data_IF_678795774753
#
_entry.id   IF_678795774753
#
_cell.length_a   1.000
_cell.length_b   1.000
_cell.length_c   1.000
_cell.angle_alpha   90.00
_cell.angle_beta   90.00
_cell.angle_gamma   90.00
#
_symmetry.space_group_name_H-M   'P 1'
#
loop_
_entity.id
_entity.type
_entity.pdbx_description
1 polymer ?
#
# COMPACT_ATOMS: atom_id res chain seq x y z
N UNK A 1 -56.76 -13.25 29.06
CA UNK A 1 -56.40 -12.94 27.30
C UNK A 1 -54.81 -12.15 27.45
N UNK A 2 -54.19 -11.55 28.75
CA UNK A 2 -53.02 -10.70 28.41
C UNK A 2 -52.10 -11.33 28.73
N UNK A 3 -52.29 -12.61 29.92
CA UNK A 3 -50.88 -13.13 29.34
C UNK A 3 -50.46 -14.71 28.61
N UNK A 4 -51.98 -14.90 28.18
CA UNK A 4 -51.67 -15.97 26.50
C UNK A 4 -50.78 -14.65 25.72
N UNK A 5 -51.01 -13.76 25.26
CA UNK A 5 -50.35 -12.44 24.51
C UNK A 5 -49.28 -12.62 24.97
N UNK A 6 -48.86 -12.41 26.07
CA UNK A 6 -47.88 -11.77 26.52
C UNK A 6 -46.21 -13.18 26.24
N UNK A 7 -46.93 -14.69 26.23
CA UNK A 7 -46.27 -15.78 26.40
C UNK A 7 -46.07 -15.96 24.99
N UNK A 8 -46.91 -15.39 23.75
CA UNK A 8 -47.08 -16.04 22.76
C UNK A 8 -46.02 -14.35 21.86
N UNK A 9 -46.20 -13.63 22.69
CA UNK A 9 -44.70 -12.51 22.17
C UNK A 9 -43.39 -12.94 22.61
N UNK A 10 -43.36 -13.52 23.52
CA UNK A 10 -42.03 -13.81 24.41
C UNK A 10 -41.67 -14.54 23.18
N UNK A 11 -42.16 -16.17 22.62
CA UNK A 11 -41.89 -17.14 22.28
C UNK A 11 -41.71 -16.62 20.55
N UNK A 12 -42.46 -15.93 20.11
CA UNK A 12 -41.89 -15.03 18.89
C UNK A 12 -40.81 -14.44 18.65
N UNK A 13 -40.46 -13.18 19.47
CA UNK A 13 -39.38 -12.75 20.20
C UNK A 13 -38.22 -13.24 20.18
N UNK A 14 -38.31 -14.56 21.42
CA UNK A 14 -36.83 -15.24 21.25
C UNK A 14 -36.97 -16.55 19.91
N UNK A 15 -37.88 -16.57 18.82
CA UNK A 15 -37.81 -17.14 17.58
C UNK A 15 -36.72 -16.42 17.00
N UNK A 16 -37.82 -15.21 16.63
CA UNK A 16 -37.22 -14.14 15.92
C UNK A 16 -35.72 -13.76 16.21
N UNK A 17 -35.70 -13.72 17.22
CA UNK A 17 -34.24 -13.43 18.05
C UNK A 17 -33.11 -14.62 17.47
N UNK A 18 -33.42 -16.12 17.69
CA UNK A 18 -32.82 -16.96 17.42
C UNK A 18 -32.50 -16.98 15.22
N UNK A 19 -33.41 -16.78 14.80
CA UNK A 19 -33.02 -16.94 13.64
C UNK A 19 -32.50 -16.03 13.16
N UNK A 20 -32.81 -14.36 13.45
CA UNK A 20 -31.88 -13.44 12.56
C UNK A 20 -30.62 -12.83 13.62
N UNK A 21 -30.51 -13.50 14.86
CA UNK A 21 -29.72 -13.22 15.49
C UNK A 21 -28.48 -14.10 15.42
N UNK A 22 -29.04 -15.30 15.72
CA UNK A 22 -27.77 -16.43 15.28
C UNK A 22 -27.99 -17.50 13.88
N UNK A 23 -28.93 -17.69 13.41
CA UNK A 23 -28.85 -18.43 11.86
C UNK A 23 -28.46 -17.81 11.21
N UNK A 24 -29.42 -16.33 11.07
CA UNK A 24 -28.65 -15.72 9.69
C UNK A 24 -27.36 -15.17 9.53
N UNK A 25 -26.59 -14.35 10.78
CA UNK A 25 -25.08 -14.33 10.92
C UNK A 25 -24.19 -15.36 10.30
N UNK A 26 -24.50 -16.74 11.08
CA UNK A 26 -23.69 -18.23 11.14
C UNK A 26 -23.86 -18.09 9.96
N UNK A 27 -25.39 -18.05 8.74
CA UNK A 27 -25.33 -19.22 7.90
C UNK A 27 -24.31 -18.10 6.63
N UNK A 28 -24.26 -16.28 6.97
CA UNK A 28 -23.89 -15.67 6.18
C UNK A 28 -22.31 -15.46 6.66
N UNK A 29 -21.59 -15.96 7.41
CA UNK A 29 -20.47 -15.79 7.93
C UNK A 29 -19.45 -16.97 7.64
N UNK A 30 -20.44 -18.32 6.93
CA UNK A 30 -20.15 -19.63 6.61
C UNK A 30 -19.51 -19.23 5.01
N UNK A 31 -20.57 -18.34 4.60
CA UNK A 31 -20.41 -18.76 2.80
C UNK A 31 -19.50 -17.32 2.80
N UNK A 32 -19.35 -16.71 3.53
CA UNK A 32 -18.30 -15.23 3.33
C UNK A 32 -16.72 -16.10 3.67
N UNK A 33 -17.03 -16.85 4.86
CA UNK A 33 -15.11 -17.43 4.84
C UNK A 33 -15.48 -18.48 3.88
N UNK A 34 -16.18 -19.13 3.49
CA UNK A 34 -15.56 -19.90 1.97
C UNK A 34 -16.02 -19.35 0.49
N UNK A 35 -16.38 -18.54 0.28
CA UNK A 35 -16.50 -17.74 -0.92
C UNK A 35 -15.42 -16.62 -1.33
N UNK A 36 -15.00 -16.20 -0.20
CA UNK A 36 -14.48 -14.60 0.46
C UNK A 36 -13.58 -14.52 1.20
N UNK A 37 -12.13 -15.79 1.66
CA UNK A 37 -11.47 -15.44 2.90
C UNK A 37 -11.04 -14.48 3.10
N UNK A 38 -10.24 -13.59 2.24
CA UNK A 38 -9.35 -12.47 2.11
C UNK A 38 -10.52 -11.55 2.52
N UNK A 39 -11.51 -10.67 2.14
CA UNK A 39 -12.43 -9.68 2.27
C UNK A 39 -13.15 -10.47 3.46
N UNK A 40 -13.64 -11.34 3.73
CA UNK A 40 -14.03 -11.86 5.22
C UNK A 40 -13.06 -11.36 6.60
N UNK A 41 -12.03 -11.77 6.21
CA UNK A 41 -11.04 -11.51 7.65
C UNK A 41 -10.23 -10.27 7.28
N UNK A 42 -10.77 -9.17 6.68
CA UNK A 42 -10.51 -7.59 6.78
C UNK A 42 -9.35 -7.50 5.71
N UNK A 43 -9.40 -8.54 4.44
CA UNK A 43 -8.67 -7.61 3.38
C UNK A 43 -7.02 -7.43 4.29
N UNK A 44 -6.27 -8.50 4.59
CA UNK A 44 -5.31 -8.12 5.68
C UNK A 44 -3.57 -7.79 4.47
N UNK A 45 -2.95 -7.33 4.37
CA UNK A 45 -1.46 -7.07 3.88
C UNK A 45 -0.35 -7.36 4.63
N UNK A 46 0.60 -8.44 3.96
CA UNK A 46 1.45 -9.30 4.95
C UNK A 46 2.81 -8.94 4.78
N UNK A 47 3.95 -8.09 5.36
CA UNK A 47 4.78 -8.03 5.05
C UNK A 47 5.89 -8.87 5.90
N UNK A 48 6.80 -10.08 5.41
CA UNK A 48 7.45 -10.93 5.63
C UNK A 48 6.90 -11.42 6.94
N UNK A 49 5.53 -12.03 6.31
CA UNK A 49 4.37 -13.00 7.63
C UNK A 49 3.45 -12.34 8.69
N UNK A 50 3.98 -10.65 8.58
CA UNK A 50 3.59 -9.82 9.70
C UNK A 50 2.41 -9.02 9.25
N UNK A 51 1.29 -8.80 9.41
CA UNK A 51 0.10 -8.11 9.07
C UNK A 51 0.62 -6.57 8.83
N UNK A 52 0.65 -6.09 7.62
CA UNK A 52 1.11 -4.13 8.06
C UNK A 52 -0.02 -3.39 7.96
N UNK A 53 -0.89 -3.84 7.38
CA UNK A 53 -2.73 -3.09 7.07
C UNK A 53 -3.54 -3.84 6.72
N UNK A 54 -4.58 -3.14 6.61
CA UNK A 54 -5.88 -3.69 5.32
C UNK A 54 -5.71 -2.74 4.28
N UNK A 55 -6.37 -3.25 2.86
CA UNK A 55 -6.49 -2.19 1.99
C UNK A 55 -7.66 -1.23 2.06
N UNK A 56 -8.45 -2.32 3.05
CA UNK A 56 -9.84 -0.87 2.93
C UNK A 56 -9.77 -0.24 3.88
N UNK A 57 -8.51 0.40 4.48
CA UNK A 57 -8.12 1.02 6.05
C UNK A 57 -6.95 1.70 5.55
N UNK A 58 -7.25 3.44 5.11
CA UNK A 58 -6.07 4.33 5.16
C UNK A 58 -5.05 4.55 5.88
N UNK A 59 -3.79 4.63 6.09
CA UNK A 59 -2.64 4.37 6.96
C UNK A 59 -1.89 5.87 7.16
N UNK A 60 -1.12 6.30 7.92
CA UNK A 60 -0.17 7.68 8.45
C UNK A 60 0.78 7.80 7.82
N UNK A 61 1.23 8.04 6.62
CA UNK A 61 2.44 8.23 5.73
C UNK A 61 2.97 9.84 6.49
N UNK A 62 3.98 9.69 6.78
CA UNK A 62 4.69 11.13 7.06
C UNK A 62 5.81 11.17 6.06
N UNK A 63 6.60 10.30 6.12
CA UNK A 63 7.80 10.16 5.36
C UNK A 63 8.29 10.67 4.08
N UNK A 64 9.01 11.37 3.64
CA UNK A 64 8.97 12.08 2.13
C UNK A 64 9.05 10.69 1.56
N UNK A 65 9.29 9.97 1.60
CA UNK A 65 10.02 8.90 0.39
C UNK A 65 8.31 8.13 -0.07
N UNK A 66 7.50 8.26 0.75
CA UNK A 66 6.14 7.39 0.45
C UNK A 66 5.31 8.75 -0.28
N UNK A 67 4.17 7.86 -0.81
CA UNK A 67 3.04 8.51 -1.12
C UNK A 67 2.27 8.99 0.07
N UNK A 68 1.67 10.30 0.24
CA UNK A 68 0.99 10.23 1.68
C UNK A 68 -0.92 9.94 0.99
N UNK A 69 -1.35 9.66 1.82
CA UNK A 69 -3.03 9.61 1.81
C UNK A 69 -3.75 10.76 2.02
N UNK A 70 -4.99 10.92 2.10
CA UNK A 70 -6.62 12.03 2.48
C UNK A 70 -6.00 11.82 3.90
N UNK A 71 -6.01 13.37 4.72
CA UNK A 71 -6.45 13.59 6.36
C UNK A 71 -7.44 12.88 6.42
N UNK A 72 -7.45 12.44 7.91
CA UNK A 72 -8.14 12.10 8.90
C UNK A 72 -8.45 12.92 9.70
N UNK A 73 -10.15 12.83 9.92
CA UNK A 73 -10.87 13.60 11.00
C UNK A 73 -11.06 12.74 11.84
N UNK A 74 -10.34 11.60 12.43
CA UNK A 74 -10.72 10.52 13.87
C UNK A 74 -10.06 11.21 14.59
N UNK A 75 -10.33 11.74 15.73
CA UNK A 75 -10.09 11.98 17.12
C UNK A 75 -9.40 10.65 17.48
N UNK A 76 -8.08 11.26 18.44
CA UNK A 76 -7.26 10.24 18.83
C UNK A 76 -6.22 9.30 18.22
N UNK A 77 -6.38 9.55 17.06
CA UNK A 77 -5.23 9.20 15.98
C UNK A 77 -5.73 8.74 14.34
N UNK A 78 -5.03 9.13 13.50
CA UNK A 78 -5.51 9.13 12.18
C UNK A 78 -5.87 7.81 11.37
N UNK A 79 -6.90 7.37 11.17
CA UNK A 79 -7.20 6.40 10.55
C UNK A 79 -6.99 5.14 11.15
N UNK A 80 -7.60 5.72 12.50
CA UNK A 80 -8.02 4.59 13.64
C UNK A 80 -9.33 3.35 13.42
N UNK A 81 -9.17 2.33 12.44
CA UNK A 81 -9.91 1.67 12.62
C UNK A 81 -11.35 1.20 13.56
N UNK A 82 -11.31 1.49 14.41
CA UNK A 82 -12.39 1.14 16.01
C UNK A 82 -13.02 2.65 15.61
N UNK A 83 -12.84 3.79 15.02
CA UNK A 83 -13.71 4.87 15.03
C UNK A 83 -13.89 4.74 13.38
N UNK A 84 -14.93 5.28 12.83
CA UNK A 84 -15.14 6.03 11.71
C UNK A 84 -16.04 6.87 11.48
N UNK A 85 -15.70 8.64 11.53
CA UNK A 85 -16.15 9.51 11.61
C UNK A 85 -15.00 10.46 10.48
N UNK A 86 -16.12 12.00 10.07
CA UNK A 86 -15.72 13.02 9.46
C UNK A 86 -16.01 13.97 10.02
N UNK A 87 -15.11 15.12 10.12
CA UNK A 87 -15.53 16.26 10.32
C UNK A 87 -16.89 17.11 10.43
N UNK A 88 -17.68 16.72 10.05
CA UNK A 88 -19.13 17.48 9.96
C UNK A 88 -19.34 18.75 10.03
N UNK A 89 -18.20 19.22 9.20
CA UNK A 89 -18.11 20.57 9.06
C UNK A 89 -19.14 21.29 7.70
N UNK A 90 -19.80 22.24 8.28
CA UNK A 90 -20.69 23.28 6.86
C UNK A 90 -19.75 23.40 5.61
N UNK A 91 -20.00 24.01 4.45
CA UNK A 91 -18.74 24.39 3.59
C UNK A 91 -18.61 25.87 4.21
N UNK A 92 -19.33 26.32 4.97
CA UNK A 92 -19.09 27.84 5.41
C UNK A 92 -18.41 27.85 6.69
N UNK A 93 -17.97 27.13 7.37
CA UNK A 93 -17.14 26.99 8.51
C UNK A 93 -15.92 27.52 8.53
N UNK A 94 -15.42 28.14 9.50
CA UNK A 94 -14.47 29.24 9.36
C UNK A 94 -13.51 28.29 9.82
N UNK A 95 -13.90 27.30 10.73
CA UNK A 95 -13.07 25.73 11.33
C UNK A 95 -12.69 25.34 10.19
N UNK A 96 -13.42 24.35 9.28
CA UNK A 96 -13.51 23.79 7.90
C UNK A 96 -12.03 24.69 7.09
N UNK A 97 -12.59 26.09 7.06
CA UNK A 97 -11.22 26.81 5.92
C UNK A 97 -10.53 26.86 6.87
N UNK A 98 -10.13 27.17 8.09
CA UNK A 98 -8.90 27.47 8.62
C UNK A 98 -8.13 25.96 8.64
N UNK A 99 -8.47 24.84 9.12
CA UNK A 99 -8.16 23.54 8.71
C UNK A 99 -7.77 23.38 7.06
N UNK A 100 -8.37 23.70 5.83
CA UNK A 100 -8.25 23.28 4.53
C UNK A 100 -6.43 24.17 4.24
N UNK A 101 -6.99 25.57 4.87
CA UNK A 101 -5.89 26.71 4.54
C UNK A 101 -4.21 26.20 5.25
N UNK A 102 -4.44 25.43 6.24
CA UNK A 102 -3.42 24.94 7.28
C UNK A 102 -2.50 23.65 6.80
N UNK A 103 -3.81 22.78 5.99
CA UNK A 103 -2.94 21.26 5.54
C UNK A 103 -2.84 22.00 3.59
N UNK A 104 -3.37 23.07 2.62
CA UNK A 104 -2.64 23.54 1.49
C UNK A 104 -1.15 24.23 2.14
N UNK A 105 -1.31 24.57 3.18
CA UNK A 105 0.42 25.58 3.95
C UNK A 105 1.30 23.89 3.59
N UNK A 106 1.09 22.96 4.94
CA UNK A 106 1.45 21.97 4.93
C UNK A 106 2.05 21.15 3.91
N UNK A 107 1.31 20.70 2.93
CA UNK A 107 1.31 20.20 1.89
C UNK A 107 2.11 20.93 0.86
N UNK A 108 2.27 22.26 0.10
CA UNK A 108 3.28 23.18 -0.34
C UNK A 108 4.66 23.00 0.60
N UNK A 109 4.47 23.34 1.52
CA UNK A 109 6.18 23.42 2.53
C UNK A 109 6.65 21.54 1.99
N UNK A 110 5.86 20.78 2.11
CA UNK A 110 6.11 19.28 2.10
C UNK A 110 6.43 19.34 0.26
N UNK A 111 6.08 19.74 -0.88
CA UNK A 111 6.20 19.69 -1.96
C UNK A 111 6.05 20.67 -2.62
N UNK A 112 7.54 21.51 -2.31
CA UNK A 112 8.11 22.90 -2.92
C UNK A 112 8.00 22.92 -4.01
N UNK A 113 8.58 21.65 -4.83
CA UNK A 113 8.82 21.63 -6.28
C UNK A 113 7.44 21.25 -7.03
N UNK A 114 6.42 20.75 -6.39
CA UNK A 114 5.32 20.46 -7.28
C UNK A 114 4.25 21.51 -7.65
N UNK A 115 4.23 21.55 -8.90
CA UNK A 115 3.35 22.38 -9.73
C UNK A 115 1.60 22.48 -9.76
N UNK A 116 1.20 23.73 -9.68
CA UNK A 116 -0.24 23.57 -9.63
C UNK A 116 -1.11 23.98 -8.42
N UNK A 117 -2.13 23.96 -8.47
CA UNK A 117 -2.63 23.92 -6.98
C UNK A 117 -2.54 22.69 -6.22
N UNK A 118 -2.92 22.73 -4.68
CA UNK A 118 -2.94 21.40 -3.47
C UNK A 118 -4.40 20.82 -4.64
N UNK A 119 -4.18 19.42 -4.89
CA UNK A 119 -5.13 18.52 -5.01
C UNK A 119 -6.55 18.56 -3.68
N UNK A 120 -7.57 18.14 -4.29
CA UNK A 120 -8.84 18.55 -2.90
C UNK A 120 -8.33 17.72 -2.00
N UNK A 121 -7.89 16.39 -2.84
CA UNK A 121 -8.12 15.01 -1.53
C UNK A 121 -6.93 15.49 -0.74
N UNK A 122 -5.78 15.82 -0.68
CA UNK A 122 -5.04 16.20 0.06
C UNK A 122 -4.86 17.35 0.96
N UNK A 123 -6.32 18.08 0.71
CA UNK A 123 -6.62 18.88 1.56
C UNK A 123 -7.76 18.61 2.03
N UNK A 124 -8.70 17.82 2.28
CA UNK A 124 -10.15 17.89 2.94
C UNK A 124 -10.06 16.07 3.22
N UNK A 125 -10.47 15.93 4.63
CA UNK A 125 -11.12 14.48 5.08
C UNK A 125 -12.21 13.88 4.20
N UNK A 126 -11.70 12.46 4.13
CA UNK A 126 -12.99 11.46 3.82
C UNK A 126 -14.05 11.56 5.15
N UNK A 127 -15.08 11.15 4.21
CA UNK A 127 -16.26 10.99 5.33
C UNK A 127 -16.37 9.76 6.66
N UNK A 128 -15.22 8.85 6.12
CA UNK A 128 -14.88 7.76 6.90
C UNK A 128 -14.36 8.21 7.77
N UNK A 129 -12.93 9.40 7.48
CA UNK A 129 -12.05 9.15 8.09
C UNK A 129 -10.44 7.78 8.23
N UNK A 130 -11.25 6.97 7.39
CA UNK A 130 -10.33 5.93 6.52
C UNK A 130 -10.18 5.57 5.36
N UNK A 131 -10.13 6.28 4.61
CA UNK A 131 -9.88 5.97 2.80
C UNK A 131 -8.80 5.77 2.67
N UNK A 132 -8.63 4.94 2.52
CA UNK A 132 -7.28 4.19 1.93
C UNK A 132 -6.86 4.40 0.39
N UNK A 133 -7.54 5.75 -0.49
CA UNK A 133 -7.03 5.84 -1.55
C UNK A 133 -6.92 7.15 -1.77
N UNK A 134 -6.55 7.27 -3.13
CA UNK A 134 -5.77 8.64 -3.44
C UNK A 134 -6.46 9.10 -5.20
N UNK A 135 -6.96 10.12 -5.72
CA UNK A 135 -6.98 10.31 -7.34
C UNK A 135 -5.30 10.13 -8.04
N UNK A 136 -5.46 9.71 -9.19
CA UNK A 136 -4.19 9.99 -9.79
C UNK A 136 -3.69 11.17 -9.84
N UNK A 137 -4.47 12.20 -9.65
CA UNK A 137 -3.77 13.33 -9.61
C UNK A 137 -3.00 13.66 -8.13
N UNK A 138 -3.07 13.28 -7.54
CA UNK A 138 -3.10 13.61 -6.37
C UNK A 138 -1.19 12.55 -6.03
N UNK A 139 -1.38 11.68 -6.60
CA UNK A 139 -0.15 10.80 -6.77
C UNK A 139 0.69 11.53 -7.70
N UNK A 140 -0.05 12.22 -8.31
CA UNK A 140 0.94 12.64 -9.75
C UNK A 140 1.45 14.05 -8.93
N UNK A 141 0.81 14.27 -8.38
CA UNK A 141 1.07 16.54 -7.64
C UNK A 141 2.46 15.77 -6.45
N UNK A 142 2.04 14.61 -6.17
CA UNK A 142 3.33 14.39 -4.89
C UNK A 142 4.59 13.86 -5.29
N UNK A 143 4.89 13.42 -6.94
CA UNK A 143 5.67 12.56 -7.59
C UNK A 143 7.19 13.01 -7.44
N UNK A 144 7.26 14.47 -7.51
CA UNK A 144 8.57 15.10 -7.37
C UNK A 144 9.51 14.94 -5.66
N UNK A 145 8.17 15.09 -4.90
CA UNK A 145 8.98 14.89 -3.60
C UNK A 145 9.20 13.40 -3.49
N UNK A 146 8.87 12.39 -4.08
CA UNK A 146 9.32 11.28 -3.97
C UNK A 146 9.62 10.62 -4.83
N UNK A 147 10.32 11.12 -5.60
CA UNK A 147 11.48 10.66 -6.78
C UNK A 147 12.95 11.31 -6.12
N UNK A 148 12.95 12.58 -5.70
CA UNK A 148 13.83 12.95 -4.71
C UNK A 148 14.25 12.36 -3.88
N UNK A 149 13.07 12.22 -2.96
CA UNK A 149 13.05 11.68 -1.72
C UNK A 149 14.44 9.89 -1.94
N UNK A 150 13.88 9.06 -3.26
CA UNK A 150 13.93 8.00 -3.10
C UNK A 150 15.16 7.97 -4.67
N UNK A 151 15.55 8.87 -5.17
CA UNK A 151 16.42 8.99 -6.03
C UNK A 151 16.20 8.38 -7.34
N UNK A 152 14.57 8.43 -7.51
CA UNK A 152 13.93 7.53 -8.96
C UNK A 152 14.19 8.64 -9.30
N UNK A 153 13.84 8.10 -11.30
CA UNK A 153 13.49 8.84 -12.11
C UNK A 153 12.19 9.54 -11.94
N UNK A 154 11.05 10.21 -12.02
CA UNK A 154 10.45 10.92 -12.44
C UNK A 154 9.35 9.68 -13.42
N UNK A 155 9.87 9.85 -14.27
CA UNK A 155 8.54 8.75 -15.53
C UNK A 155 8.87 7.53 -14.70
N UNK A 156 9.84 6.91 -13.86
CA UNK A 156 9.08 5.35 -13.49
C UNK A 156 8.15 5.55 -12.50
N UNK A 157 8.35 6.51 -11.97
CA UNK A 157 6.86 6.96 -10.73
C UNK A 157 5.82 6.99 -11.60
N UNK A 158 5.55 8.21 -12.42
CA UNK A 158 4.42 8.49 -13.01
C UNK A 158 3.90 6.83 -13.87
N UNK A 159 4.98 6.33 -14.25
CA UNK A 159 4.26 5.12 -14.91
C UNK A 159 3.52 4.01 -14.13
N UNK A 160 4.64 3.71 -12.75
CA UNK A 160 4.15 3.27 -11.77
C UNK A 160 3.08 3.86 -10.76
N UNK A 161 2.32 4.80 -10.66
CA UNK A 161 1.02 5.19 -10.65
C UNK A 161 0.07 5.05 -11.95
N UNK A 162 0.29 5.52 -13.28
CA UNK A 162 -0.55 4.79 -14.12
C UNK A 162 -0.75 3.23 -13.78
N UNK A 163 0.03 2.18 -14.36
CA UNK A 163 0.04 0.88 -14.10
C UNK A 163 -0.84 0.80 -12.94
N UNK A 164 -0.98 0.71 -11.57
CA UNK A 164 -1.37 0.87 -10.43
C UNK A 164 -3.01 1.82 -10.23
N UNK A 165 -3.42 2.67 -11.54
CA UNK A 165 -4.87 3.01 -11.35
C UNK A 165 -5.83 2.05 -11.43
N UNK A 166 -6.65 2.19 -10.54
CA UNK A 166 -7.82 1.36 -10.51
C UNK A 166 -9.09 1.95 -11.32
N UNK A 167 -9.50 1.25 -12.81
CA UNK A 167 -10.39 1.77 -13.42
C UNK A 167 -11.82 1.98 -12.86
N UNK A 168 -12.72 3.11 -12.78
CA UNK A 168 -14.29 3.12 -12.63
C UNK A 168 -14.51 1.13 -13.18
N UNK A 169 -15.69 1.18 -11.80
CA UNK A 169 -16.09 -0.18 -12.36
C UNK A 169 -17.41 -0.01 -13.70
N UNK A 170 -17.16 -0.89 -14.80
CA UNK A 170 -17.51 -0.83 -16.26
C UNK A 170 -17.11 0.13 -16.60
N UNK A 171 -15.77 1.17 -16.21
CA UNK A 171 -15.39 2.38 -16.92
C UNK A 171 -16.51 3.32 -16.46
N UNK A 172 -17.72 3.51 -16.12
CA UNK A 172 -17.86 4.70 -15.59
C UNK A 172 -18.68 4.69 -14.48
N UNK A 173 -19.13 3.75 -13.21
CA UNK A 173 -19.33 3.89 -12.21
C UNK A 173 -18.03 3.89 -10.96
N UNK A 174 -18.40 5.14 -10.83
CA UNK A 174 -17.33 5.66 -9.70
C UNK A 174 -15.81 7.11 -10.36
N UNK A 175 -14.97 6.53 -9.72
CA UNK A 175 -13.76 7.39 -10.11
C UNK A 175 -12.35 6.61 -10.14
N UNK A 176 -11.89 7.15 -10.80
CA UNK A 176 -10.45 6.40 -11.15
C UNK A 176 -9.56 6.79 -9.33
N UNK A 177 -8.81 5.43 -8.92
CA UNK A 177 -8.64 5.60 -7.20
C UNK A 177 -7.10 4.61 -7.43
N UNK A 178 -6.51 4.92 -6.51
CA UNK A 178 -4.99 4.00 -6.01
C UNK A 178 -4.95 4.13 -4.95
N UNK A 179 -4.70 3.01 -4.69
CA UNK A 179 -4.89 2.23 -3.00
C UNK A 179 -3.45 2.64 -2.40
N UNK A 180 -3.32 3.61 -1.61
CA UNK A 180 -1.63 4.00 -1.10
C UNK A 180 -0.63 3.04 -0.39
N UNK A 181 -1.13 2.49 0.43
CA UNK A 181 -1.14 0.98 1.20
C UNK A 181 -0.06 0.13 0.41
N UNK A 182 -0.74 -0.19 -1.06
CA UNK A 182 -0.20 -0.60 -2.28
C UNK A 182 0.69 0.05 -2.78
N UNK A 183 0.52 1.34 -3.43
CA UNK A 183 1.47 1.98 -4.07
C UNK A 183 2.61 1.74 -3.11
N UNK A 184 2.83 2.34 -1.82
CA UNK A 184 4.16 2.56 -0.64
C UNK A 184 4.67 1.02 -0.72
N UNK A 185 3.98 -0.17 -0.61
CA UNK A 185 4.55 -1.11 -0.81
C UNK A 185 5.52 -1.98 -1.93
N UNK A 186 4.78 -1.18 -3.23
CA UNK A 186 5.20 -1.56 -4.53
C UNK A 186 6.67 -0.79 -4.74
N UNK A 187 6.72 -0.19 -4.10
CA UNK A 187 7.63 1.20 -4.23
C UNK A 187 8.88 0.78 -3.45
N UNK A 188 8.70 0.16 -2.13
CA UNK A 188 9.49 -0.78 -1.20
C UNK A 188 10.11 -2.08 -1.83
N UNK A 189 9.40 -2.42 -2.95
CA UNK A 189 9.63 -3.79 -3.52
C UNK A 189 10.56 -3.70 -4.84
N UNK A 190 10.07 -2.45 -5.57
CA UNK A 190 11.36 -1.80 -6.71
C UNK A 190 12.80 -1.45 -5.91
N UNK A 191 12.20 -0.77 -4.81
CA UNK A 191 13.44 -0.42 -4.43
C UNK A 191 14.68 -1.39 -3.66
N UNK A 192 13.92 -2.49 -3.59
CA UNK A 192 14.15 -3.34 -3.02
C UNK A 192 14.97 -4.23 -4.25
N UNK A 193 14.58 -4.86 -5.01
CA UNK A 193 15.10 -5.27 -6.32
C UNK A 193 15.75 -4.02 -7.00
N UNK A 194 15.59 -2.95 -7.27
CA UNK A 194 17.22 -2.19 -7.97
C UNK A 194 18.31 -2.51 -6.82
N UNK A 195 18.50 -2.17 -5.52
CA UNK A 195 19.40 -2.15 -4.21
C UNK A 195 19.67 -3.85 -4.73
N UNK A 196 19.03 -4.96 -5.00
CA UNK A 196 19.77 -6.40 -5.17
C UNK A 196 20.27 -6.49 -6.79
N UNK A 197 19.96 -6.13 -7.71
CA UNK A 197 20.11 -5.63 -8.73
C UNK A 197 21.52 -5.32 -9.25
N UNK A 198 22.13 -3.85 -8.34
CA UNK A 198 22.98 -2.98 -8.43
C UNK A 198 24.23 -3.93 -7.37
N UNK A 199 23.75 -4.62 -6.60
CA UNK A 199 24.43 -5.52 -5.81
C UNK A 199 25.62 -6.63 -6.39
N UNK A 200 24.26 -7.44 -7.33
CA UNK A 200 24.98 -8.43 -8.47
C UNK A 200 25.44 -7.74 -9.50
N UNK A 201 25.41 -6.56 -10.05
CA UNK A 201 26.19 -6.27 -10.72
C UNK A 201 27.51 -5.97 -10.62
N UNK A 202 28.00 -5.19 -8.91
CA UNK A 202 29.27 -5.04 -8.65
C UNK A 202 29.53 -6.39 -8.75
N UNK A 203 28.99 -7.18 -8.07
CA UNK A 203 29.63 -8.68 -7.87
C UNK A 203 30.15 -9.11 -9.48
N UNK A 204 29.40 -9.03 -10.26
CA UNK A 204 29.79 -9.58 -11.61
C UNK A 204 30.77 -8.86 -12.16
N UNK A 205 31.27 -7.47 -11.66
CA UNK A 205 32.24 -6.17 -12.23
C UNK A 205 33.69 -7.04 -11.43
N UNK A 206 33.59 -7.11 -10.34
CA UNK A 206 34.48 -7.60 -9.47
C UNK A 206 34.83 -8.85 -10.25
N UNK A 207 33.91 -10.10 -10.41
CA UNK A 207 34.43 -11.06 -10.96
C UNK A 207 35.05 -11.00 -12.28
N UNK A 208 34.54 -10.30 -13.27
CA UNK A 208 35.38 -9.91 -14.49
C UNK A 208 36.64 -9.80 -14.28
N UNK A 209 36.67 -8.12 -13.06
CA UNK A 209 38.24 -7.77 -12.91
C UNK A 209 39.12 -9.01 -12.60
N UNK A 210 38.58 -9.88 -11.39
CA UNK A 210 39.52 -10.85 -11.11
C UNK A 210 39.88 -11.96 -11.90
N UNK A 211 38.87 -12.06 -13.16
CA UNK A 211 39.12 -12.80 -14.07
C UNK A 211 40.62 -12.75 -15.15
N UNK A 212 40.08 -11.50 -15.60
CA UNK A 212 41.17 -11.09 -16.07
C UNK A 212 42.57 -10.30 -15.74
N UNK A 213 42.93 -10.46 -13.93
CA UNK A 213 44.02 -10.48 -13.43
C UNK A 213 44.65 -12.16 -12.80
N UNK A 214 43.41 -12.91 -13.56
CA UNK A 214 44.14 -14.39 -13.37
C UNK A 214 44.46 -14.63 -14.49
N UNK A 215 44.06 -14.28 -15.77
CA UNK A 215 44.29 -14.49 -17.23
C UNK A 215 45.83 -14.15 -16.97
N UNK A 216 45.97 -13.10 -16.36
CA UNK A 216 47.82 -11.83 -16.24
C UNK A 216 48.24 -13.06 -15.84
N UNK A 217 47.91 -13.80 -14.32
CA UNK A 217 49.01 -14.64 -13.41
C UNK A 217 48.79 -16.08 -12.94
N UNK A 218 48.42 -16.77 -13.77
CA UNK A 218 47.77 -18.10 -13.82
C UNK A 218 47.35 -19.22 -12.53
N UNK A 219 46.68 -18.23 -11.84
CA UNK A 219 46.58 -18.96 -10.48
C UNK A 219 44.90 -19.45 -10.43
N UNK A 220 45.34 -20.62 -9.81
CA UNK A 220 43.74 -21.61 -9.95
C UNK A 220 42.75 -21.45 -8.29
N UNK A 221 42.96 -19.68 -7.97
CA UNK A 221 42.23 -19.41 -6.58
C UNK A 221 41.01 -19.07 -6.27
N UNK A 222 40.51 -18.89 -7.87
CA UNK A 222 39.41 -18.12 -8.18
C UNK A 222 38.05 -18.46 -8.78
N UNK A 223 37.75 -19.81 -8.42
CA UNK A 223 36.41 -20.47 -8.45
C UNK A 223 35.60 -20.30 -7.25
N UNK A 224 36.47 -20.01 -6.19
CA UNK A 224 35.35 -19.55 -5.09
C UNK A 224 34.56 -18.47 -5.10
N UNK A 225 34.74 -17.40 -5.74
CA UNK A 225 34.43 -16.24 -6.29
C UNK A 225 33.39 -16.44 -6.65
N UNK A 226 33.68 -17.62 -8.28
CA UNK A 226 31.94 -17.59 -9.05
C UNK A 226 31.17 -18.43 -8.34
N UNK A 227 31.16 -19.11 -7.33
CA UNK A 227 30.46 -20.11 -6.67
C UNK A 227 29.63 -19.08 -5.81
N UNK A 228 29.95 -17.98 -4.99
CA UNK A 228 29.54 -16.94 -4.37
C UNK A 228 28.53 -15.91 -5.05
N UNK A 229 29.02 -15.81 -6.39
CA UNK A 229 27.76 -14.74 -7.15
C UNK A 229 26.87 -15.80 -7.85
N UNK A 230 26.89 -17.13 -8.10
CA UNK A 230 25.84 -18.11 -8.49
C UNK A 230 25.02 -18.02 -7.32
N UNK A 231 25.13 -17.85 -5.84
CA UNK A 231 24.26 -18.20 -5.42
C UNK A 231 23.53 -16.59 -4.66
N UNK A 232 24.19 -15.16 -5.09
CA UNK A 232 24.02 -14.50 -4.73
C UNK A 232 22.99 -13.83 -5.81
N UNK A 233 22.93 -14.36 -7.32
CA UNK A 233 22.19 -14.17 -8.55
C UNK A 233 21.08 -15.15 -8.80
N UNK A 234 21.06 -15.97 -8.27
CA UNK A 234 20.56 -17.10 -8.78
C UNK A 234 20.46 -17.75 -9.92
N UNK A 235 21.55 -17.95 -10.36
CA UNK A 235 22.02 -18.05 -11.74
C UNK A 235 22.76 -19.18 -12.38
N UNK A 236 22.01 -20.16 -12.30
CA UNK A 236 22.23 -22.10 -12.38
C UNK A 236 23.65 -21.72 -13.71
N UNK A 237 24.32 -21.24 -13.66
CA UNK A 237 26.11 -21.11 -14.78
C UNK A 237 26.73 -22.69 -14.32
N UNK A 238 26.71 -23.95 -14.84
CA UNK A 238 27.83 -24.71 -14.81
C UNK A 238 29.35 -24.53 -15.48
N UNK A 239 29.76 -23.17 -15.73
CA UNK A 239 31.12 -22.56 -16.62
C UNK A 239 32.24 -23.05 -15.97
N UNK A 240 32.26 -23.49 -14.60
CA UNK A 240 33.72 -24.07 -13.67
C UNK A 240 33.89 -25.21 -13.64
N UNK A 241 33.05 -26.02 -13.75
CA UNK A 241 33.17 -27.23 -14.13
C UNK A 241 33.96 -27.98 -15.62
N UNK A 242 34.13 -26.91 -16.63
CA UNK A 242 34.63 -27.63 -17.88
C UNK A 242 36.01 -27.38 -17.83
N UNK A 243 36.83 -26.86 -16.96
CA UNK A 243 38.27 -26.40 -16.59
C UNK A 243 38.91 -27.30 -16.20
N UNK A 244 38.29 -28.51 -15.42
CA UNK A 244 38.91 -29.35 -14.65
C UNK A 244 39.22 -30.61 -15.77
N UNK A 245 40.04 -30.65 -16.70
CA UNK A 245 40.37 -31.96 -17.80
C UNK A 245 41.61 -30.99 -18.37
#
# INVERSE_FOLDING_TARGET
MVLKAAKNAIILFLLLGIVCGVGYPALVTVIAQKAFPDQANGSLVYKDGKPVGSRLIGQEWTEPKYFWGRPSAIPGGANNAMTSTSSNDGPTSPWLINKVRDRVAAQRKANPDAKGPVPQDLATTSASGLDPDITPEDALWQVERVAKARKMKKQDLEKLIHDMTEEPFLGFLGEERINVLALNMELDRRAAEQKQQKICQQEQTKVIKARLIARKAHDQKQCSLYDRFSKICGTNHTLCRQNRK
#
